data_IF_511585662446
#
_entry.id   IF_511585662446
#
_cell.length_a   1.000
_cell.length_b   1.000
_cell.length_c   1.000
_cell.angle_alpha   90.00
_cell.angle_beta   90.00
_cell.angle_gamma   90.00
#
_symmetry.space_group_name_H-M   'P 1'
#
loop_
_entity.id
_entity.type
_entity.pdbx_description
1 polymer ?
#
# COMPACT_ATOMS: atom_id res chain seq x y z
N UNK A 1 -6.46 -4.10 -22.93
CA UNK A 1 -7.36 -5.06 -22.55
C UNK A 1 -7.14 -4.26 -20.42
N UNK A 2 -8.92 -4.31 -20.94
CA UNK A 2 -8.93 -4.10 -19.57
C UNK A 2 -9.18 -5.46 -18.67
N UNK A 3 -8.37 -6.00 -17.38
CA UNK A 3 -9.05 -7.09 -16.80
C UNK A 3 -10.00 -6.83 -16.24
N UNK A 4 -11.02 -7.55 -15.83
CA UNK A 4 -11.86 -7.40 -14.96
C UNK A 4 -11.44 -8.18 -13.62
N UNK A 5 -11.26 -7.32 -12.71
CA UNK A 5 -11.41 -8.56 -11.33
C UNK A 5 -12.38 -8.47 -10.35
N UNK A 6 -13.10 -9.67 -10.51
CA UNK A 6 -14.43 -9.25 -9.59
C UNK A 6 -14.32 -10.01 -8.34
N UNK A 7 -12.90 -11.00 -8.03
CA UNK A 7 -12.32 -11.15 -7.16
C UNK A 7 -11.13 -11.16 -5.84
N UNK A 8 -10.68 -10.00 -5.95
CA UNK A 8 -9.47 -9.80 -5.36
C UNK A 8 -8.70 -10.61 -4.21
N UNK A 9 -7.75 -11.52 -4.20
CA UNK A 9 -6.98 -11.88 -3.33
C UNK A 9 -6.36 -10.05 -2.25
N UNK A 10 -5.89 -9.50 -2.80
CA UNK A 10 -5.85 -8.10 -1.94
C UNK A 10 -6.30 -6.73 -2.61
N UNK A 11 -6.78 -6.46 -1.87
CA UNK A 11 -7.35 -4.86 -1.98
C UNK A 11 -6.52 -3.83 -1.24
N UNK A 12 -5.85 -2.48 -1.99
CA UNK A 12 -4.89 -1.68 -1.61
C UNK A 12 -5.67 -0.47 -1.99
N UNK A 13 -6.87 0.12 -0.42
CA UNK A 13 -7.47 0.96 -0.72
C UNK A 13 -7.00 1.91 -0.38
N UNK A 14 -6.79 3.45 -1.50
CA UNK A 14 -5.64 4.76 -0.64
C UNK A 14 -6.95 5.44 -0.97
N UNK A 15 -7.79 5.41 -0.61
CA UNK A 15 -9.49 5.87 -0.02
C UNK A 15 -10.49 5.73 0.62
N UNK A 16 -11.37 5.86 1.33
CA UNK A 16 -12.64 5.76 1.80
C UNK A 16 -13.76 5.57 0.89
N UNK A 17 -13.63 5.77 -0.42
CA UNK A 17 -14.68 5.43 -1.37
C UNK A 17 -14.86 4.30 -2.28
N UNK A 18 -12.99 3.93 -2.98
CA UNK A 18 -12.55 2.58 -2.77
C UNK A 18 -12.39 1.62 -2.09
N UNK A 19 -11.99 1.78 -0.68
CA UNK A 19 -12.29 0.91 0.09
C UNK A 19 -13.83 0.28 0.48
N UNK A 20 -15.02 1.41 0.58
CA UNK A 20 -16.16 1.25 0.57
C UNK A 20 -16.98 0.09 -0.38
N UNK A 21 -16.28 0.75 -1.60
CA UNK A 21 -16.83 0.83 -3.25
C UNK A 21 -16.43 -1.38 -3.58
N UNK A 22 -14.80 -1.59 -3.07
CA UNK A 22 -14.44 -2.68 -3.42
C UNK A 22 -14.22 -3.76 -2.24
N UNK A 23 -14.70 -3.53 -1.02
CA UNK A 23 -14.00 -4.62 0.26
C UNK A 23 -15.11 -5.43 -0.09
N UNK A 24 -16.33 -5.60 0.07
CA UNK A 24 -17.52 -6.57 -0.23
C UNK A 24 -16.91 -7.96 -1.34
N UNK A 25 -16.22 -7.55 -2.46
CA UNK A 25 -15.50 -8.42 -3.54
C UNK A 25 -14.66 -8.90 -3.04
N UNK A 26 -13.83 -8.47 -1.91
CA UNK A 26 -12.48 -9.50 -1.51
C UNK A 26 -12.93 -10.88 -1.53
N UNK A 27 -12.22 -11.95 -1.69
CA UNK A 27 -12.56 -13.19 -1.56
C UNK A 27 -12.40 -13.61 0.28
N UNK A 28 -12.61 -14.38 0.64
CA UNK A 28 -12.90 -14.89 1.87
C UNK A 28 -11.76 -15.35 2.23
N UNK A 29 -10.54 -14.84 3.18
CA UNK A 29 -9.18 -15.38 3.72
C UNK A 29 -8.40 -14.26 2.80
N UNK A 30 -8.37 -13.12 2.41
CA UNK A 30 -8.27 -11.96 1.10
C UNK A 30 -7.29 -10.80 2.51
N UNK A 31 -6.72 -10.61 1.49
CA UNK A 31 -6.26 -9.03 2.81
C UNK A 31 -7.15 -7.86 2.00
N UNK A 32 -6.86 -6.82 3.09
CA UNK A 32 -7.69 -5.74 2.72
C UNK A 32 -6.44 -4.21 3.26
N UNK A 33 -5.48 -3.84 2.72
CA UNK A 33 -4.65 -2.49 2.99
C UNK A 33 -5.64 -1.37 2.68
N UNK A 34 -5.44 -0.61 3.75
CA UNK A 34 -6.36 0.72 3.25
C UNK A 34 -5.61 1.91 4.24
N UNK A 35 -5.71 3.38 3.53
CA UNK A 35 -4.80 4.38 3.86
C UNK A 35 -6.25 5.00 5.15
N UNK A 36 -5.64 4.84 6.52
CA UNK A 36 -6.61 5.38 7.80
C UNK A 36 -6.00 6.80 7.54
N UNK A 37 -5.17 7.46 7.08
CA UNK A 37 -5.31 9.10 7.25
C UNK A 37 -6.18 9.72 6.11
N UNK A 38 -7.04 8.88 5.44
CA UNK A 38 -7.83 9.37 4.48
C UNK A 38 -9.50 8.61 4.28
N UNK A 39 -9.27 7.79 5.67
CA UNK A 39 -10.78 7.20 6.22
C UNK A 39 -10.61 7.30 7.82
N UNK A 40 -12.17 7.65 7.72
CA UNK A 40 -12.69 7.35 9.46
C UNK A 40 -13.32 6.15 9.89
N UNK A 41 -13.29 4.89 8.93
CA UNK A 41 -13.99 3.72 8.89
C UNK A 41 -12.90 2.48 8.56
N UNK A 42 -13.18 1.64 9.50
CA UNK A 42 -12.66 0.32 9.40
C UNK A 42 -14.08 -0.68 8.18
N UNK A 43 -13.10 -1.00 7.84
CA UNK A 43 -13.47 -2.26 6.33
C UNK A 43 -14.62 -2.78 7.63
N UNK A 44 -16.04 -3.61 6.68
CA UNK A 44 -17.16 -3.84 7.08
C UNK A 44 -16.92 -5.69 7.13
N UNK A 45 -16.17 -5.99 6.02
CA UNK A 45 -15.97 -7.39 5.53
C UNK A 45 -15.51 -8.29 6.66
N UNK A 46 -16.29 -9.05 7.05
CA UNK A 46 -15.58 -10.04 7.54
C UNK A 46 -15.09 -10.98 7.26
N UNK A 47 -13.95 -12.02 7.67
CA UNK A 47 -13.44 -13.04 7.10
C UNK A 47 -12.23 -12.52 6.56
N UNK A 48 -11.53 -11.58 6.32
CA UNK A 48 -10.71 -11.10 5.93
C UNK A 48 -9.65 -10.47 6.68
N UNK A 49 -8.16 -10.75 5.91
CA UNK A 49 -7.21 -9.78 6.88
C UNK A 49 -7.14 -8.44 7.01
N UNK A 50 -6.39 -7.17 7.49
CA UNK A 50 -7.11 -5.92 7.27
C UNK A 50 -5.88 -5.42 7.75
N UNK A 51 -4.98 -4.67 7.29
CA UNK A 51 -4.20 -3.58 7.61
C UNK A 51 -4.51 -2.46 7.35
N UNK A 52 -4.26 -1.26 8.78
CA UNK A 52 -4.89 -0.09 8.48
C UNK A 52 -3.58 0.76 8.28
N UNK A 53 -2.81 1.33 7.26
CA UNK A 53 -1.63 1.97 7.22
C UNK A 53 -2.12 3.77 6.73
N UNK A 54 -1.30 4.40 7.99
CA UNK A 54 -1.32 6.02 7.54
C UNK A 54 -0.35 6.36 6.75
N UNK A 55 -0.75 6.15 5.41
CA UNK A 55 -0.17 6.11 4.41
C UNK A 55 0.12 7.53 4.10
N UNK A 56 -0.51 8.84 4.14
CA UNK A 56 -0.21 10.32 4.33
C UNK A 56 0.70 10.54 5.44
N UNK A 57 -0.22 10.42 7.07
CA UNK A 57 1.48 10.83 7.66
C UNK A 57 2.47 10.57 7.74
N UNK A 58 2.79 9.44 7.00
CA UNK A 58 4.24 8.65 6.51
C UNK A 58 4.98 9.49 5.76
N UNK A 59 3.30 9.77 4.92
CA UNK A 59 4.57 10.87 3.41
C UNK A 59 4.99 11.70 3.71
N UNK A 60 4.24 12.97 4.98
CA UNK A 60 4.26 14.05 5.01
C UNK A 60 5.68 13.83 6.44
N UNK A 61 5.91 12.93 7.17
CA UNK A 61 7.26 13.04 7.63
C UNK A 61 8.07 12.38 7.03
N UNK A 62 8.42 11.89 5.85
CA UNK A 62 9.16 11.68 4.75
C UNK A 62 9.83 12.97 4.18
N UNK A 63 8.35 13.83 4.13
CA UNK A 63 8.98 15.34 3.30
C UNK A 63 7.94 15.75 1.89
N UNK A 64 7.26 14.57 1.58
CA UNK A 64 6.91 14.27 0.17
C UNK A 64 5.71 13.30 0.01
N UNK A 65 4.64 14.35 -0.09
CA UNK A 65 3.17 13.89 0.51
C UNK A 65 2.58 12.66 -0.75
N UNK A 66 3.57 12.50 -1.72
CA UNK A 66 3.52 12.05 -3.22
C UNK A 66 3.85 10.53 -3.31
N UNK A 67 4.79 10.14 -1.99
CA UNK A 67 5.39 9.05 -1.46
C UNK A 67 4.69 8.03 -1.03
N UNK A 68 3.24 8.70 -0.43
CA UNK A 68 2.17 7.78 0.05
C UNK A 68 1.75 6.08 -0.67
N UNK A 69 1.89 6.17 -1.45
CA UNK A 69 1.25 5.03 -2.69
C UNK A 69 2.79 4.10 -2.20
N UNK A 70 3.93 4.54 -2.25
CA UNK A 70 4.94 3.52 -2.15
C UNK A 70 5.37 2.89 -0.38
N UNK A 71 4.63 4.05 0.77
CA UNK A 71 4.24 3.46 1.65
C UNK A 71 3.24 2.62 2.22
N UNK A 72 1.98 2.48 1.39
CA UNK A 72 0.98 1.37 1.02
C UNK A 72 1.50 0.33 0.07
N UNK A 73 2.49 0.43 -0.92
CA UNK A 73 3.35 -1.17 -1.48
C UNK A 73 4.36 -1.26 -0.60
N UNK A 74 5.00 -1.06 0.07
CA UNK A 74 6.24 -1.53 1.16
C UNK A 74 5.16 -2.18 2.46
N UNK A 75 4.07 -1.97 2.65
CA UNK A 75 3.27 -2.79 3.97
C UNK A 75 2.94 -4.07 2.59
N UNK A 76 2.32 -3.70 1.66
CA UNK A 76 2.00 -4.99 1.01
C UNK A 76 3.00 -5.79 0.42
N UNK A 77 4.35 -5.68 -0.10
CA UNK A 77 5.25 -6.34 0.06
C UNK A 77 5.58 -7.15 1.27
N UNK A 78 5.90 -6.39 2.29
CA UNK A 78 5.90 -6.87 3.75
C UNK A 78 5.06 -8.08 4.00
N UNK A 79 3.45 -7.90 3.79
CA UNK A 79 2.86 -9.19 4.20
C UNK A 79 2.90 -9.97 3.07
N UNK A 80 3.30 -10.05 1.70
CA UNK A 80 2.99 -10.92 0.71
C UNK A 80 4.18 -11.65 0.21
N UNK A 81 5.18 -11.10 0.58
CA UNK A 81 6.83 -11.80 0.35
C UNK A 81 6.59 -12.15 -1.46
N UNK A 82 6.19 -11.18 -2.17
CA UNK A 82 6.01 -11.41 -3.55
C UNK A 82 7.30 -11.11 -4.42
N UNK A 83 7.69 -9.97 -3.95
CA UNK A 83 9.17 -9.81 -4.24
C UNK A 83 9.74 -9.05 -2.92
N UNK A 84 10.96 -8.73 -2.96
CA UNK A 84 11.59 -8.11 -1.77
C UNK A 84 11.97 -6.24 -2.09
N UNK A 85 11.47 -5.78 -1.01
CA UNK A 85 11.73 -4.39 -1.26
C UNK A 85 12.97 -3.79 -1.50
N UNK A 86 13.98 -4.96 -1.92
CA UNK A 86 14.98 -3.93 -3.05
C UNK A 86 15.47 -3.85 -4.04
N UNK A 87 14.00 -5.04 -4.85
CA UNK A 87 13.96 -5.47 -6.09
C UNK A 87 12.88 -4.12 -6.52
N UNK A 88 11.92 -3.64 -5.60
CA UNK A 88 11.09 -2.63 -5.47
C UNK A 88 11.90 -1.46 -5.78
N UNK A 89 12.66 -1.40 -4.97
CA UNK A 89 13.58 0.36 -4.96
C UNK A 89 14.27 0.18 -6.18
N UNK A 90 14.95 -0.99 -6.32
CA UNK A 90 16.32 -0.99 -7.67
C UNK A 90 14.75 -0.55 -8.63
N UNK A 91 13.64 -1.22 -8.83
CA UNK A 91 12.48 -0.98 -10.29
C UNK A 91 12.34 0.54 -10.54
N UNK A 92 12.58 1.63 -9.28
CA UNK A 92 12.43 2.88 -9.03
C UNK A 92 13.15 3.71 -10.37
N UNK A 93 14.71 3.39 -10.25
CA UNK A 93 15.33 3.29 -11.46
C UNK A 93 15.03 2.91 -13.07
N UNK A 94 14.13 2.19 -13.08
CA UNK A 94 13.87 1.89 -14.60
C UNK A 94 12.20 2.50 -15.12
N UNK A 95 11.17 2.53 -13.95
CA UNK A 95 9.92 3.13 -14.13
C UNK A 95 10.34 4.33 -13.92
N UNK A 96 11.16 6.00 -13.24
CA UNK A 96 11.27 6.93 -12.98
C UNK A 96 11.95 7.53 -14.27
N UNK A 97 11.40 8.61 -15.01
CA UNK A 97 12.27 9.41 -15.55
C UNK A 97 13.11 10.07 -14.84
N UNK A 98 14.69 10.16 -15.37
CA UNK A 98 15.82 10.57 -15.07
C UNK A 98 15.87 12.16 -14.30
N UNK A 99 14.85 12.70 -14.83
CA UNK A 99 14.62 14.23 -13.88
C UNK A 99 13.96 14.01 -12.69
N UNK A 100 13.21 12.65 -12.27
CA UNK A 100 12.99 12.77 -11.16
C UNK A 100 13.27 11.49 -9.76
N UNK A 101 14.63 10.99 -10.28
CA UNK A 101 15.95 10.44 -9.92
C UNK A 101 15.74 10.80 -8.37
N UNK A 102 15.60 12.36 -8.15
CA UNK A 102 15.86 12.76 -6.72
C UNK A 102 14.79 12.43 -5.85
N UNK A 103 13.60 11.95 -6.16
CA UNK A 103 13.08 11.63 -5.52
C UNK A 103 12.96 10.33 -5.09
N UNK A 104 13.92 9.06 -5.99
CA UNK A 104 14.08 8.01 -5.26
C UNK A 104 14.59 7.71 -3.40
N UNK A 105 15.64 8.43 -3.18
CA UNK A 105 15.73 8.23 -1.82
C UNK A 105 14.50 8.20 -0.74
N UNK A 106 13.51 9.29 -1.17
CA UNK A 106 12.32 9.61 -0.37
C UNK A 106 11.51 8.29 -0.58
N UNK A 107 11.15 7.42 -1.97
CA UNK A 107 10.28 6.52 -2.49
C UNK A 107 10.58 5.51 -2.08
N UNK A 108 12.53 5.43 -1.71
CA UNK A 108 13.16 4.18 -0.88
C UNK A 108 13.00 3.71 0.58
N UNK A 109 12.40 5.16 1.49
CA UNK A 109 11.99 5.35 2.44
C UNK A 109 10.75 4.95 3.00
N UNK A 110 9.77 5.63 2.25
CA UNK A 110 8.49 5.19 2.30
C UNK A 110 8.19 3.90 1.95
N UNK A 111 8.94 3.12 1.14
CA UNK A 111 8.96 1.40 1.14
C UNK A 111 9.32 0.90 2.52
N UNK A 112 10.36 1.56 2.96
CA UNK A 112 10.53 0.60 4.09
C UNK A 112 9.91 1.39 5.35
N UNK A 113 9.59 2.23 5.51
CA UNK A 113 8.44 2.70 6.37
C UNK A 113 6.87 2.04 6.37
N UNK A 114 6.43 1.62 5.09
CA UNK A 114 5.34 1.13 5.18
C UNK A 114 5.55 -0.70 5.01
N UNK A 115 6.75 -1.10 5.15
CA UNK A 115 7.01 -2.47 5.42
C UNK A 115 6.84 -2.70 6.89
N UNK A 116 7.26 -1.52 7.76
CA UNK A 116 8.01 -1.64 9.14
C UNK A 116 6.28 -1.46 9.54
N UNK A 117 5.73 -0.69 9.72
CA UNK A 117 3.91 -0.81 9.56
C UNK A 117 3.65 -2.23 9.78
N UNK A 118 3.55 -3.10 8.59
CA UNK A 118 3.25 -4.48 8.22
C UNK A 118 4.18 -5.60 9.25
N UNK A 119 5.00 -5.27 9.70
CA UNK A 119 5.84 -6.30 10.07
C UNK A 119 5.15 -5.72 11.91
N UNK A 120 4.61 -5.23 12.24
CA UNK A 120 4.72 -4.83 13.83
C UNK A 120 2.72 -5.24 13.97
N UNK A 121 2.37 -4.45 12.57
CA UNK A 121 0.67 -5.26 12.79
C UNK A 121 0.89 -6.50 12.71
N UNK A 122 0.74 -7.35 13.43
CA UNK A 122 0.31 -8.86 13.74
C UNK A 122 -0.86 -9.11 12.53
N UNK A 123 -0.86 -9.32 11.64
CA UNK A 123 -2.02 -9.02 10.33
C UNK A 123 -2.12 -11.09 9.90
#
# INVERSE_FOLDING_TARGET
SSPLVTEPTTLIAMNGPALLKYEPAVKPGGLIIYNASLTNREPARTGVRVLAVKANEIAEEIGNVQVAANVMLGAFLEITKVTSLANAAAALKKVLPERRYHFIPANERALKEGAQVAREATV
#
